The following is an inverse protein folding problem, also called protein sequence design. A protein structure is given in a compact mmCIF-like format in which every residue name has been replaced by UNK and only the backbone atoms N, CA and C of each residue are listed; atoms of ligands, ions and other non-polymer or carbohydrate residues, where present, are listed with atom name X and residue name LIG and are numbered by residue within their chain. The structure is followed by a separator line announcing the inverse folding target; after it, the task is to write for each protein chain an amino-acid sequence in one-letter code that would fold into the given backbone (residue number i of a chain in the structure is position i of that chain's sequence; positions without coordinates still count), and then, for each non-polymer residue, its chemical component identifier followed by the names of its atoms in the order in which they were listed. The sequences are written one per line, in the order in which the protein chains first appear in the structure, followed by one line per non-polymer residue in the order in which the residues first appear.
data_IF_397562039631
#
_entry.id   IF_397562039631
#
_cell.length_a   1.000
_cell.length_b   1.000
_cell.length_c   1.000
_cell.angle_alpha   90.00
_cell.angle_beta   90.00
_cell.angle_gamma   90.00
#
_symmetry.space_group_name_H-M   'P 1'
#
loop_
_entity.id
_entity.type
_entity.pdbx_description
1 polymer ?
#
# COMPACT_ATOMS: atom_id res chain seq x y z
N UNK A 1 -16.82 20.70 -44.95
CA UNK A 1 -15.49 20.23 -46.33
C UNK A 1 -14.05 21.29 -45.63
N UNK A 2 -13.49 20.31 -44.79
CA UNK A 2 -12.94 19.20 -44.88
C UNK A 2 -13.15 18.74 -43.22
N UNK A 3 -13.28 17.52 -43.12
CA UNK A 3 -13.12 16.22 -42.20
C UNK A 3 -11.49 16.28 -42.55
N UNK A 4 -10.50 16.30 -41.01
CA UNK A 4 -9.77 15.55 -40.72
C UNK A 4 -9.75 14.95 -39.50
N UNK A 5 -9.89 13.23 -39.68
CA UNK A 5 -9.78 12.20 -38.79
C UNK A 5 -8.37 12.40 -37.85
N UNK A 6 -8.33 11.54 -37.48
CA UNK A 6 -6.65 10.97 -36.21
C UNK A 6 -6.46 12.08 -35.24
N UNK A 7 -6.53 11.96 -34.20
CA UNK A 7 -6.16 11.02 -32.81
C UNK A 7 -7.10 10.74 -32.07
N UNK A 8 -8.08 10.29 -31.04
CA UNK A 8 -8.66 10.08 -30.08
C UNK A 8 -7.42 9.32 -29.39
N UNK A 9 -6.17 10.27 -29.30
CA UNK A 9 -5.50 9.81 -27.74
C UNK A 9 -6.39 10.38 -26.99
N UNK A 10 -6.35 8.93 -26.28
CA UNK A 10 -6.90 8.54 -24.92
C UNK A 10 -5.20 9.75 -24.14
N UNK A 11 -5.49 11.10 -23.87
CA UNK A 11 -4.60 11.85 -22.80
C UNK A 11 -4.66 11.55 -21.79
N UNK A 12 -4.13 10.37 -20.72
CA UNK A 12 -4.09 10.04 -19.71
C UNK A 12 -4.08 11.09 -18.74
N UNK A 13 -5.24 11.94 -18.18
CA UNK A 13 -5.37 12.49 -16.81
C UNK A 13 -3.89 11.99 -16.33
N UNK A 14 -2.37 12.32 -16.02
CA UNK A 14 -1.25 12.32 -15.28
C UNK A 14 -1.61 11.95 -13.48
N UNK A 15 -2.63 13.56 -13.31
CA UNK A 15 -3.32 13.17 -11.98
C UNK A 15 -3.81 12.55 -11.28
N UNK A 16 -4.17 11.53 -11.78
CA UNK A 16 -4.87 10.33 -11.36
C UNK A 16 -3.96 9.23 -11.14
N UNK A 17 -2.84 9.29 -11.22
CA UNK A 17 -1.82 8.60 -10.63
C UNK A 17 -1.17 8.98 -9.71
N UNK A 18 -1.40 9.89 -8.97
CA UNK A 18 -0.89 10.53 -8.22
C UNK A 18 -1.18 10.90 -6.79
N UNK A 19 -1.06 10.80 -5.91
CA UNK A 19 -1.99 10.91 -4.42
C UNK A 19 -1.90 12.78 -4.11
N UNK A 20 -1.15 13.09 -4.89
CA UNK A 20 -0.51 14.82 -5.32
C UNK A 20 -0.27 15.23 -3.97
N UNK A 21 0.45 16.79 -4.00
CA UNK A 21 1.21 17.50 -3.14
C UNK A 21 -0.17 17.79 -1.97
N UNK A 22 -1.01 17.66 -2.01
CA UNK A 22 -1.62 17.84 -0.60
C UNK A 22 -2.59 16.80 -0.23
N UNK A 23 -2.48 15.19 -0.73
CA UNK A 23 -2.98 14.43 -0.45
C UNK A 23 -4.51 14.48 -1.02
N UNK A 24 -4.78 15.23 -2.16
CA UNK A 24 -6.34 15.26 -2.87
C UNK A 24 -7.02 14.13 -3.09
N UNK A 25 -6.42 13.15 -3.37
CA UNK A 25 -6.63 11.58 -3.36
C UNK A 25 -6.70 10.46 -2.29
N UNK A 26 -6.23 11.42 -1.04
CA UNK A 26 -6.44 10.43 0.22
C UNK A 26 -7.77 9.62 0.18
N UNK A 27 -8.88 9.45 -0.56
CA UNK A 27 -9.56 8.79 -0.08
C UNK A 27 -9.84 7.56 -0.95
N UNK A 28 -9.29 7.97 -2.44
CA UNK A 28 -9.08 6.97 -2.89
C UNK A 28 -8.02 5.99 -2.81
N UNK A 29 -6.88 6.09 -2.06
CA UNK A 29 -5.90 5.42 -1.59
C UNK A 29 -6.66 4.90 -0.48
N UNK A 30 -7.29 5.54 0.99
CA UNK A 30 -7.97 4.50 1.97
C UNK A 30 -8.36 3.51 1.42
N UNK A 31 -9.35 3.66 0.27
CA UNK A 31 -9.90 2.54 0.09
C UNK A 31 -9.71 1.45 -1.19
N UNK A 32 -8.46 1.88 -1.79
CA UNK A 32 -7.46 1.12 -2.57
C UNK A 32 -6.55 -0.25 -1.22
N UNK A 33 -6.29 0.49 0.03
CA UNK A 33 -5.56 -0.06 0.84
C UNK A 33 -6.77 -0.90 1.46
N UNK A 34 -7.38 -0.81 1.99
CA UNK A 34 -9.02 -1.34 3.02
C UNK A 34 -9.40 -2.42 1.83
N UNK A 35 -9.75 -2.21 0.83
CA UNK A 35 -10.08 -3.29 -0.49
C UNK A 35 -8.94 -4.30 -0.37
N UNK A 36 -7.98 -4.07 -0.16
CA UNK A 36 -6.45 -4.82 0.00
C UNK A 36 -6.22 -5.83 0.86
N UNK A 37 -5.95 -5.10 1.76
CA UNK A 37 -6.06 -5.58 3.29
C UNK A 37 -7.25 -6.60 3.52
N UNK A 38 -8.40 -6.34 3.32
CA UNK A 38 -9.81 -6.88 3.92
C UNK A 38 -9.87 -8.26 2.92
N UNK A 39 -9.44 -8.09 1.67
CA UNK A 39 -9.94 -9.17 0.65
C UNK A 39 -8.14 -10.25 1.35
N UNK A 40 -6.79 -9.91 1.38
CA UNK A 40 -6.15 -10.39 2.30
C UNK A 40 -6.79 -11.41 3.67
N UNK A 41 -7.02 -10.98 4.66
CA UNK A 41 -7.51 -11.28 5.68
C UNK A 41 -8.61 -12.09 5.63
N UNK A 42 -9.27 -12.10 4.51
CA UNK A 42 -10.64 -12.77 4.64
C UNK A 42 -10.16 -13.96 3.65
N UNK A 43 -8.93 -13.81 2.89
CA UNK A 43 -8.63 -14.90 2.71
C UNK A 43 -7.86 -15.83 3.66
N UNK A 44 -6.89 -15.69 4.78
CA UNK A 44 -6.36 -16.21 5.49
C UNK A 44 -7.43 -16.82 6.58
N UNK A 45 -8.92 -16.03 6.86
CA UNK A 45 -9.45 -16.56 7.62
C UNK A 45 -10.18 -17.96 7.32
N UNK A 46 -10.07 -18.07 5.27
CA UNK A 46 -11.17 -19.00 5.10
C UNK A 46 -10.01 -20.15 4.38
N UNK A 47 -8.97 -20.42 4.25
CA UNK A 47 -7.85 -20.79 3.60
C UNK A 47 -8.13 -22.29 4.10
N UNK A 48 -8.49 -22.77 5.32
CA UNK A 48 -8.94 -23.98 5.85
C UNK A 48 -9.67 -23.58 7.10
N UNK A 49 -11.17 -23.33 6.93
CA UNK A 49 -12.04 -22.56 7.77
C UNK A 49 -12.19 -23.40 8.73
N UNK A 50 -12.17 -24.67 8.94
CA UNK A 50 -12.69 -25.34 10.28
C UNK A 50 -11.00 -25.25 11.40
N UNK A 51 -10.13 -25.09 10.63
CA UNK A 51 -8.79 -24.77 11.92
C UNK A 51 -9.27 -23.38 12.98
N UNK A 52 -8.85 -24.36 14.40
CA UNK A 52 -9.00 -23.33 15.37
C UNK A 52 -8.22 -22.04 15.52
N UNK A 53 -8.44 -20.80 15.58
CA UNK A 53 -7.37 -19.55 15.72
C UNK A 53 -6.17 -20.47 16.20
N UNK A 54 -4.99 -19.94 16.04
CA UNK A 54 -3.86 -20.72 16.68
C UNK A 54 -3.23 -19.01 17.34
N UNK A 55 -3.94 -18.26 17.61
CA UNK A 55 -3.95 -17.24 18.74
C UNK A 55 -5.25 -17.03 18.96
N UNK A 56 -5.39 -17.61 20.71
CA UNK A 56 -6.66 -17.35 21.49
C UNK A 56 -6.98 -16.16 21.82
N UNK A 57 -8.54 -15.78 21.94
CA UNK A 57 -9.07 -14.84 22.00
C UNK A 57 -8.55 -13.69 23.16
N UNK A 58 -8.31 -14.46 24.50
CA UNK A 58 -8.07 -14.01 25.80
C UNK A 58 -6.64 -13.21 25.48
N UNK A 59 -5.66 -14.05 24.70
CA UNK A 59 -4.28 -13.94 24.26
C UNK A 59 -4.16 -12.18 23.44
N UNK A 60 -4.48 -12.29 22.69
CA UNK A 60 -5.24 -11.00 21.83
C UNK A 60 -5.72 -9.69 22.57
N UNK A 61 -6.74 -10.14 23.28
CA UNK A 61 -7.29 -8.77 24.61
C UNK A 61 -7.11 -9.05 25.70
N UNK A 62 -5.84 -9.75 25.74
CA UNK A 62 -4.96 -9.52 27.52
C UNK A 62 -3.76 -8.33 27.74
N UNK A 63 -3.67 -8.38 28.69
CA UNK A 63 -2.96 -7.08 29.44
C UNK A 63 -1.52 -6.99 28.50
N UNK A 64 -0.74 -8.08 28.09
CA UNK A 64 0.41 -7.75 27.17
C UNK A 64 0.41 -7.61 25.91
N UNK A 65 -1.28 -7.91 25.35
CA UNK A 65 -1.57 -7.14 23.26
C UNK A 65 -1.76 -5.81 24.03
N UNK A 66 -2.14 -5.58 25.47
CA UNK A 66 -2.60 -4.26 25.11
C UNK A 66 -0.90 -3.25 25.49
N UNK A 67 -0.23 -3.27 26.21
CA UNK A 67 1.09 -3.10 26.43
C UNK A 67 1.48 -3.11 25.41
N UNK A 68 1.87 -4.32 24.29
CA UNK A 68 2.24 -4.30 23.36
C UNK A 68 1.93 -3.26 22.32
N UNK A 69 0.42 -3.16 22.08
CA UNK A 69 -0.05 -2.20 21.19
C UNK A 69 0.46 -0.70 21.74
N UNK A 70 0.28 -0.55 22.90
CA UNK A 70 0.83 0.81 23.35
C UNK A 70 2.24 1.19 22.77
N UNK A 71 3.31 0.58 23.12
CA UNK A 71 4.35 0.18 22.68
C UNK A 71 5.01 0.20 21.52
N UNK A 72 4.13 -0.35 20.74
CA UNK A 72 4.27 -0.63 19.62
C UNK A 72 3.57 0.91 18.41
N UNK A 73 2.30 1.98 18.75
CA UNK A 73 2.01 2.55 18.36
C UNK A 73 3.09 3.98 18.91
N UNK A 74 3.20 3.91 20.07
CA UNK A 74 4.33 4.90 20.33
C UNK A 74 6.00 4.91 19.62
N UNK A 75 6.31 3.79 19.43
CA UNK A 75 7.79 3.96 18.69
C UNK A 75 7.26 4.25 17.19
N UNK A 76 6.16 3.59 16.74
CA UNK A 76 5.29 4.12 15.08
C UNK A 76 5.51 5.66 14.70
N UNK A 77 4.62 6.05 15.56
CA UNK A 77 4.67 7.62 16.19
C UNK A 77 5.96 8.17 16.29
N UNK A 78 6.92 7.70 17.12
CA UNK A 78 8.39 8.47 16.81
C UNK A 78 9.16 7.99 15.24
N UNK A 79 8.83 7.13 14.91
CA UNK A 79 9.49 6.93 13.64
C UNK A 79 8.84 7.76 12.60
N UNK A 80 7.24 7.36 12.39
CA UNK A 80 7.09 8.35 11.36
C UNK A 80 6.86 10.10 11.61
N UNK A 81 7.51 10.94 12.73
CA UNK A 81 7.41 11.80 13.15
C UNK A 81 9.14 12.40 12.91
N UNK A 82 9.75 11.06 12.69
CA UNK A 82 11.25 11.41 12.31
C UNK A 82 11.61 10.97 10.99
N UNK A 83 10.59 10.79 10.15
CA UNK A 83 10.47 10.70 8.52
C UNK A 83 10.30 12.16 7.79
N UNK A 84 9.42 12.72 8.91
CA UNK A 84 8.85 14.03 8.56
C UNK A 84 10.18 14.81 8.86
N UNK A 85 11.41 14.78 9.04
CA UNK A 85 12.46 15.96 8.71
C UNK A 85 13.23 15.48 7.43
N UNK A 86 12.92 14.39 6.61
CA UNK A 86 13.46 14.29 5.47
C UNK A 86 12.90 15.61 4.45
N UNK A 87 13.15 15.19 2.98
CA UNK A 87 12.97 16.69 2.66
C UNK A 87 11.70 15.91 1.32
N UNK A 88 10.39 17.12 1.59
CA UNK A 88 9.57 16.49 0.95
C UNK A 88 9.47 16.41 -0.63
N UNK A 89 9.69 15.22 -1.13
CA UNK A 89 9.69 15.04 -2.62
C UNK A 89 8.68 15.39 -3.36
N UNK A 90 7.47 15.26 -2.60
CA UNK A 90 6.26 14.83 -3.47
C UNK A 90 5.74 16.22 -3.27
N UNK A 91 6.43 17.81 -2.82
CA UNK A 91 6.17 18.96 -2.97
C UNK A 91 6.97 19.73 -4.60
N UNK A 92 5.62 19.71 -5.11
CA UNK A 92 6.21 20.91 -6.32
C UNK A 92 7.18 21.73 -6.24
N UNK A 93 7.63 22.25 -5.14
CA UNK A 93 8.70 23.40 -4.32
C UNK A 93 10.33 22.55 -4.91
N UNK A 94 10.16 21.30 -4.52
CA UNK A 94 11.48 20.52 -5.02
C UNK A 94 11.99 20.49 -6.34
N UNK A 95 13.03 20.52 -6.07
CA UNK A 95 13.81 20.34 -8.04
C UNK A 95 15.16 20.43 -7.62
N UNK A 96 15.49 19.28 -7.36
CA UNK A 96 16.54 19.29 -6.98
C UNK A 96 17.30 17.65 -7.73
N UNK A 97 17.06 16.58 -7.32
CA UNK A 97 17.19 15.04 -7.69
C UNK A 97 16.13 14.62 -8.79
N UNK A 98 16.45 13.24 -9.44
CA UNK A 98 15.64 12.31 -10.14
C UNK A 98 14.90 11.58 -8.72
N UNK A 99 14.14 12.18 -8.02
CA UNK A 99 13.34 11.86 -6.99
C UNK A 99 11.59 12.53 -6.93
N UNK A 100 10.93 11.63 -7.06
CA UNK A 100 9.52 12.20 -6.99
C UNK A 100 8.63 11.26 -5.97
N UNK A 101 6.79 11.95 -6.27
CA UNK A 101 6.30 10.95 -5.47
C UNK A 101 5.72 10.01 -6.34
N UNK A 102 5.67 8.85 -5.42
CA UNK A 102 5.66 7.26 -6.18
C UNK A 102 3.83 7.71 -6.75
N UNK A 103 3.81 6.58 -7.74
CA UNK A 103 2.38 6.59 -8.55
C UNK A 103 1.61 5.76 -6.89
N UNK A 104 0.05 5.97 -7.17
CA UNK A 104 -0.68 5.57 -6.48
C UNK A 104 -0.95 3.72 -7.18
N UNK A 105 -0.98 3.77 -8.16
CA UNK A 105 -0.81 1.68 -8.62
C UNK A 105 0.57 1.30 -8.14
N UNK A 106 1.60 2.03 -7.97
CA UNK A 106 3.14 1.36 -7.65
C UNK A 106 2.62 0.62 -6.02
N UNK A 107 2.24 2.29 -4.91
CA UNK A 107 1.96 2.18 -3.67
C UNK A 107 1.42 1.15 -3.60
N UNK A 108 0.03 0.76 -3.99
CA UNK A 108 -1.17 -0.24 -3.67
C UNK A 108 -0.82 -1.23 -4.31
N UNK A 109 0.02 -1.58 -4.94
CA UNK A 109 0.69 -2.75 -5.46
C UNK A 109 1.98 -3.26 -4.69
N UNK A 110 2.53 -2.67 -3.99
CA UNK A 110 4.10 -2.83 -3.13
C UNK A 110 3.02 -3.47 -1.76
N UNK A 111 2.10 -2.52 -1.31
CA UNK A 111 1.40 -2.97 -0.66
C UNK A 111 0.72 -4.39 -0.01
N UNK A 112 -0.23 -4.02 -1.66
CA UNK A 112 -0.86 -5.56 -1.75
C UNK A 112 0.55 -7.11 -1.82
N UNK A 113 1.88 -6.83 -2.56
CA UNK A 113 2.20 -7.81 -2.57
C UNK A 113 3.11 -8.46 -1.31
N UNK A 114 3.24 -7.26 -0.47
CA UNK A 114 4.01 -7.10 0.85
C UNK A 114 3.10 -8.46 1.61
N UNK A 115 1.79 -8.22 1.53
CA UNK A 115 1.35 -9.08 2.55
C UNK A 115 1.38 -10.85 2.09
N UNK A 116 1.75 -10.64 1.14
CA UNK A 116 2.17 -12.39 0.51
C UNK A 116 3.33 -12.41 0.68
N UNK A 117 4.22 -11.39 1.10
CA UNK A 117 5.82 -12.05 1.31
C UNK A 117 6.70 -12.82 0.53
N UNK A 118 6.37 -12.55 -0.94
CA UNK A 118 6.86 -13.23 -1.86
C UNK A 118 8.00 -13.75 -2.36
N UNK A 119 9.25 -14.71 -2.20
CA UNK A 119 10.33 -14.88 -2.58
C UNK A 119 10.94 -15.03 -3.90
N UNK A 120 11.20 -13.96 -4.72
CA UNK A 120 11.44 -14.05 -6.03
C UNK A 120 12.69 -14.46 -6.33
N UNK A 121 13.48 -15.12 -5.77
CA UNK A 121 14.28 -15.66 -5.62
C UNK A 121 13.96 -17.51 -5.83
N UNK A 122 13.12 -17.96 -5.28
CA UNK A 122 12.35 -19.42 -6.02
C UNK A 122 10.89 -19.26 -5.99
N UNK A 123 10.90 -19.43 -7.60
CA UNK A 123 9.85 -19.50 -8.24
C UNK A 123 8.69 -20.60 -7.22
N UNK A 124 8.82 -21.51 -6.58
CA UNK A 124 8.10 -22.03 -5.71
C UNK A 124 7.54 -21.16 -4.53
N UNK A 125 8.09 -20.06 -4.04
CA UNK A 125 7.66 -19.52 -3.19
C UNK A 125 6.74 -18.36 -3.77
N UNK A 126 6.88 -17.66 -4.91
CA UNK A 126 6.55 -16.78 -5.69
C UNK A 126 5.97 -16.89 -6.98
N UNK A 127 5.29 -17.93 -7.04
CA UNK A 127 4.56 -18.81 -8.68
C UNK A 127 4.01 -17.36 -9.79
N UNK A 128 3.41 -16.36 -8.59
CA UNK A 128 2.80 -14.72 -9.55
C UNK A 128 3.86 -13.94 -9.65
N UNK A 129 4.57 -13.43 -9.09
CA UNK A 129 5.88 -12.71 -8.50
C UNK A 129 6.88 -12.68 -9.40
N UNK A 130 6.93 -14.29 -9.65
CA UNK A 130 8.39 -14.77 -10.81
C UNK A 130 8.11 -14.92 -11.78
N UNK A 131 6.89 -15.21 -12.39
CA UNK A 131 6.06 -15.74 -13.85
C UNK A 131 5.54 -14.54 -14.56
N UNK A 132 5.16 -13.53 -13.59
CA UNK A 132 3.86 -12.84 -14.42
C UNK A 132 4.25 -11.13 -14.24
#
# INVERSE_FOLDING_TARGET
MKDSTNSTEFEHDLDLYFLGPKSEQRQFLEEALHLVLNDHVFWRRNYFPKDPPAISYPKVNGSEAIHFKETFFTELFSLISDLKLDVPVFSPRYMAHMISETTLPSLVAYFATLLYNPNNVSSEASPVTSLR
#
